data_IF_668290119725
#
_entry.id   IF_668290119725
#
_cell.length_a   1.000
_cell.length_b   1.000
_cell.length_c   1.000
_cell.angle_alpha   90.00
_cell.angle_beta   90.00
_cell.angle_gamma   90.00
#
_symmetry.space_group_name_H-M   'P 1'
#
loop_
_entity.id
_entity.type
_entity.pdbx_description
1 polymer ?
#
# COMPACT_ATOMS: atom_id res chain seq x y z
N UNK A 1 20.00 0.76 -0.85
CA UNK A 1 19.39 0.72 -2.03
C UNK A 1 17.89 1.71 -1.58
N UNK A 2 18.07 2.23 -2.46
CA UNK A 2 17.26 3.68 -3.21
C UNK A 2 15.82 3.37 -3.59
N UNK A 3 14.60 4.20 -3.27
CA UNK A 3 13.40 4.21 -3.69
C UNK A 3 13.47 4.15 -5.18
N UNK A 4 14.42 4.45 -6.01
CA UNK A 4 14.16 4.48 -6.83
C UNK A 4 15.14 3.29 -7.68
N UNK A 5 16.07 2.56 -6.96
CA UNK A 5 15.99 1.66 -7.42
C UNK A 5 15.18 0.47 -7.49
N UNK A 6 14.66 0.33 -6.02
CA UNK A 6 13.41 -0.40 -6.27
C UNK A 6 12.14 -0.17 -7.74
N UNK A 7 11.84 0.83 -7.68
CA UNK A 7 10.94 1.35 -8.64
C UNK A 7 11.30 0.60 -10.03
N UNK A 8 12.63 0.59 -10.27
CA UNK A 8 13.29 0.56 -11.69
C UNK A 8 13.45 -1.43 -11.40
N UNK A 9 13.92 -1.30 -10.65
CA UNK A 9 13.58 -3.27 -10.70
C UNK A 9 12.41 -3.53 -10.87
N UNK A 10 11.44 -3.10 -10.10
CA UNK A 10 9.86 -3.36 -10.68
C UNK A 10 9.80 -3.34 -11.92
N UNK A 11 9.93 -2.62 -12.56
CA UNK A 11 9.51 -2.09 -14.08
C UNK A 11 10.11 -2.79 -14.88
N UNK A 12 11.61 -3.00 -14.37
CA UNK A 12 11.95 -4.51 -15.52
C UNK A 12 11.83 -6.05 -15.49
N UNK A 13 10.89 -6.38 -13.89
CA UNK A 13 10.70 -6.99 -13.69
C UNK A 13 8.90 -7.74 -14.57
N UNK A 14 8.63 -6.02 -14.60
CA UNK A 14 7.23 -6.38 -15.46
C UNK A 14 7.24 -6.52 -16.74
N UNK A 15 8.81 -5.84 -17.34
CA UNK A 15 9.20 -5.90 -18.46
C UNK A 15 8.92 -7.72 -18.76
N UNK A 16 9.52 -7.98 -18.23
CA UNK A 16 10.61 -9.60 -18.44
C UNK A 16 9.01 -10.42 -18.34
N UNK A 17 8.37 -10.40 -17.31
CA UNK A 17 7.06 -10.97 -17.31
C UNK A 17 6.03 -10.54 -18.46
N UNK A 18 6.25 -9.74 -19.24
CA UNK A 18 4.89 -9.25 -20.02
C UNK A 18 5.95 -10.17 -21.31
N UNK A 19 7.69 -9.98 -21.49
CA UNK A 19 8.13 -10.84 -23.14
C UNK A 19 7.82 -12.20 -22.57
N UNK A 20 7.71 -13.14 -21.63
CA UNK A 20 7.18 -13.90 -21.24
C UNK A 20 5.96 -14.73 -21.41
N UNK A 21 5.11 -14.18 -21.39
CA UNK A 21 3.76 -14.13 -21.55
C UNK A 21 3.85 -13.79 -22.87
N UNK A 22 4.03 -12.98 -23.54
CA UNK A 22 4.20 -13.28 -25.38
C UNK A 22 5.02 -14.31 -26.01
N UNK A 23 6.00 -14.62 -25.39
CA UNK A 23 6.38 -15.88 -25.66
C UNK A 23 5.55 -17.06 -25.45
N UNK A 24 4.98 -17.14 -24.84
CA UNK A 24 4.19 -18.42 -24.25
C UNK A 24 2.88 -18.35 -25.57
N UNK A 25 2.12 -17.09 -25.40
CA UNK A 25 1.01 -16.75 -26.74
C UNK A 25 1.83 -17.35 -27.89
N UNK A 26 2.82 -17.01 -28.26
CA UNK A 26 3.90 -17.20 -29.46
C UNK A 26 3.97 -18.91 -29.65
N UNK A 27 4.32 -19.36 -28.83
CA UNK A 27 4.38 -20.87 -28.45
C UNK A 27 3.08 -21.86 -29.07
N UNK A 28 2.09 -21.32 -28.29
CA UNK A 28 0.37 -21.66 -28.85
C UNK A 28 0.02 -21.53 -29.92
N UNK A 29 0.32 -20.68 -30.68
CA UNK A 29 0.03 -20.91 -32.08
C UNK A 29 0.90 -21.80 -32.32
N UNK A 30 2.11 -22.20 -32.35
CA UNK A 30 3.23 -23.24 -33.54
C UNK A 30 2.95 -24.77 -32.78
N UNK A 31 2.31 -25.09 -31.53
CA UNK A 31 2.19 -26.53 -30.95
C UNK A 31 1.09 -26.18 -29.99
N UNK A 32 -0.43 -26.34 -30.55
CA UNK A 32 -1.42 -26.77 -29.87
C UNK A 32 -1.83 -27.65 -28.94
N UNK A 33 -1.14 -28.53 -29.14
CA UNK A 33 -0.90 -29.92 -28.72
C UNK A 33 -0.45 -30.55 -26.99
N UNK A 34 0.41 -29.82 -26.67
CA UNK A 34 0.98 -30.54 -25.43
C UNK A 34 1.32 -29.50 -24.72
N UNK A 35 0.95 -27.89 -24.68
CA UNK A 35 1.26 -26.51 -24.21
C UNK A 35 -0.04 -26.36 -22.78
N UNK A 36 -1.02 -26.99 -22.93
CA UNK A 36 -1.97 -26.86 -21.76
C UNK A 36 -1.19 -26.80 -20.46
N UNK A 37 -0.76 -27.66 -19.62
CA UNK A 37 -0.11 -27.70 -18.60
C UNK A 37 1.42 -26.79 -18.27
N UNK A 38 1.73 -26.87 -19.80
CA UNK A 38 3.00 -25.53 -19.39
C UNK A 38 2.79 -24.10 -19.55
N UNK A 39 1.30 -24.07 -20.11
CA UNK A 39 0.44 -22.60 -20.09
C UNK A 39 0.09 -22.43 -18.75
N UNK A 40 -0.72 -23.43 -18.15
CA UNK A 40 -1.27 -23.50 -16.69
C UNK A 40 0.20 -23.02 -15.51
N UNK A 41 1.24 -23.60 -15.81
CA UNK A 41 2.17 -23.29 -15.31
C UNK A 41 3.07 -22.07 -15.28
N UNK A 42 3.15 -21.76 -16.80
CA UNK A 42 3.32 -20.54 -16.90
C UNK A 42 2.52 -18.75 -16.30
N UNK A 43 1.18 -18.91 -15.94
CA UNK A 43 -0.11 -18.55 -16.09
C UNK A 43 0.24 -18.29 -14.59
N UNK A 44 0.57 -19.16 -13.74
CA UNK A 44 0.30 -19.92 -12.14
C UNK A 44 2.19 -19.30 -11.67
N UNK A 45 3.24 -19.01 -12.75
CA UNK A 45 3.99 -18.19 -12.44
C UNK A 45 4.32 -16.89 -12.35
N UNK A 46 3.43 -16.44 -13.66
CA UNK A 46 3.18 -15.02 -13.58
C UNK A 46 2.45 -14.08 -12.39
N UNK A 47 1.32 -15.30 -12.27
CA UNK A 47 0.57 -14.70 -11.13
C UNK A 47 0.95 -14.41 -9.44
N UNK A 48 2.01 -15.62 -9.28
CA UNK A 48 3.12 -15.65 -8.28
C UNK A 48 3.69 -14.07 -8.28
N UNK A 49 4.72 -13.92 -9.53
CA UNK A 49 5.08 -12.84 -9.78
C UNK A 49 4.21 -11.84 -9.41
N UNK A 50 3.72 -10.96 -9.87
CA UNK A 50 2.72 -10.16 -10.04
C UNK A 50 2.16 -9.80 -8.39
N UNK A 51 1.81 -10.79 -8.02
CA UNK A 51 1.25 -11.16 -6.06
C UNK A 51 3.02 -10.83 -5.43
N UNK A 52 3.79 -11.06 -6.17
CA UNK A 52 5.02 -10.59 -5.47
C UNK A 52 5.39 -8.98 -5.66
N UNK A 53 5.27 -8.85 -6.56
CA UNK A 53 5.54 -7.25 -7.13
C UNK A 53 4.74 -6.57 -6.58
N UNK A 54 3.19 -7.01 -6.61
CA UNK A 54 2.45 -5.90 -5.36
C UNK A 54 2.42 -6.00 -3.99
N UNK A 55 3.22 -6.92 -3.41
CA UNK A 55 3.49 -7.04 -2.08
C UNK A 55 4.84 -5.96 -1.91
N UNK A 56 6.12 -6.15 -2.37
CA UNK A 56 6.67 -5.08 -2.50
C UNK A 56 6.51 -3.41 -2.68
N UNK A 57 5.37 -3.41 -3.72
CA UNK A 57 5.20 -1.99 -4.30
C UNK A 57 4.65 -1.87 -2.74
N UNK A 58 3.32 -2.04 -1.90
CA UNK A 58 3.05 -1.88 -0.86
C UNK A 58 4.27 -1.88 0.46
N UNK A 59 5.03 -2.16 0.28
CA UNK A 59 6.38 -2.24 1.64
C UNK A 59 7.16 -1.14 0.81
N UNK A 60 7.42 -0.89 -0.18
CA UNK A 60 8.09 0.25 -0.91
C UNK A 60 6.70 1.79 -0.66
N UNK A 61 5.91 1.73 -0.74
CA UNK A 61 4.96 2.80 -0.46
C UNK A 61 4.85 3.35 1.06
N UNK A 62 4.78 1.96 1.93
CA UNK A 62 4.62 2.31 3.14
C UNK A 62 6.08 2.39 4.13
N UNK A 63 7.43 2.27 3.37
CA UNK A 63 8.89 2.76 3.66
C UNK A 63 8.85 4.12 3.24
N UNK A 64 8.30 4.67 2.30
CA UNK A 64 8.42 5.83 1.57
C UNK A 64 7.66 6.54 2.90
N UNK A 65 6.64 6.87 2.83
CA UNK A 65 5.48 6.94 3.69
C UNK A 65 6.23 6.96 5.42
N UNK A 66 6.80 6.13 5.77
CA UNK A 66 7.51 6.34 6.91
C UNK A 66 8.80 7.48 7.27
N UNK A 67 9.61 6.80 6.00
CA UNK A 67 10.92 8.01 5.66
C UNK A 67 10.46 9.39 5.37
N UNK A 68 9.09 9.50 5.02
CA UNK A 68 8.88 11.19 4.87
C UNK A 68 8.38 11.72 6.42
N UNK A 69 7.65 10.85 7.23
CA UNK A 69 7.15 10.95 8.83
C UNK A 69 8.61 10.85 9.64
N UNK A 70 9.25 10.13 9.12
CA UNK A 70 10.72 10.17 10.21
C UNK A 70 11.61 11.62 9.91
N UNK A 71 11.61 12.27 8.74
CA UNK A 71 12.66 13.22 8.24
C UNK A 71 11.16 14.68 8.71
N UNK A 72 10.51 14.47 9.28
CA UNK A 72 9.71 15.85 9.58
C UNK A 72 9.18 15.31 11.15
N UNK A 73 10.08 14.61 11.64
CA UNK A 73 10.24 14.60 13.43
C UNK A 73 9.19 13.82 13.82
N UNK A 74 8.13 13.40 13.10
CA UNK A 74 7.23 13.04 13.70
C UNK A 74 7.92 11.09 13.50
N UNK A 75 7.43 10.74 15.27
CA UNK A 75 7.99 9.66 15.95
C UNK A 75 6.70 8.50 15.17
N UNK A 76 7.40 7.04 15.36
CA UNK A 76 6.42 6.00 15.04
C UNK A 76 5.44 5.41 15.67
N UNK A 77 5.28 5.57 16.93
CA UNK A 77 4.43 6.01 18.13
C UNK A 77 3.36 6.45 17.63
N UNK A 78 3.22 7.97 17.05
CA UNK A 78 2.29 8.75 16.68
C UNK A 78 2.01 8.79 15.82
N UNK A 79 2.19 8.20 14.46
CA UNK A 79 2.06 7.84 13.36
C UNK A 79 0.80 6.09 13.52
N UNK A 80 1.66 5.35 14.59
CA UNK A 80 1.00 4.15 15.21
C UNK A 80 -0.06 4.28 15.73
N UNK A 81 -0.40 5.81 16.78
CA UNK A 81 -1.80 6.12 17.28
C UNK A 81 -3.29 6.55 16.71
N UNK A 82 -2.70 7.43 15.66
CA UNK A 82 -3.25 8.10 14.55
C UNK A 82 -4.09 6.69 13.78
N UNK A 83 -3.31 5.97 13.14
CA UNK A 83 -3.54 4.49 12.37
C UNK A 83 -4.16 3.95 13.24
N UNK A 84 -4.16 3.81 14.50
CA UNK A 84 -5.02 2.74 15.18
C UNK A 84 -6.64 3.76 15.61
N UNK A 85 -6.38 4.94 15.49
CA UNK A 85 -7.74 5.44 15.78
C UNK A 85 -8.39 5.22 14.83
N UNK A 86 -7.59 5.66 13.34
CA UNK A 86 -8.31 5.48 12.35
C UNK A 86 -8.73 4.25 11.42
N UNK A 87 -8.26 3.29 11.87
CA UNK A 87 -8.60 1.51 11.95
C UNK A 87 -10.06 0.83 12.69
N UNK A 88 -10.06 1.59 13.67
CA UNK A 88 -10.86 1.51 14.86
C UNK A 88 -12.00 1.83 14.38
N UNK A 89 -13.08 0.78 14.06
CA UNK A 89 -14.51 0.82 13.28
C UNK A 89 -15.54 1.87 14.31
N UNK A 90 -15.40 1.73 15.42
CA UNK A 90 -15.95 2.63 16.60
C UNK A 90 -16.45 3.69 16.80
N UNK A 91 -15.38 4.23 15.57
CA UNK A 91 -15.40 6.21 14.90
C UNK A 91 -16.11 6.38 14.05
N UNK A 92 -16.55 5.16 13.01
CA UNK A 92 -17.07 4.95 12.19
C UNK A 92 -16.17 4.85 10.75
N UNK A 93 -16.46 4.69 9.47
CA UNK A 93 -15.94 4.80 8.83
C UNK A 93 -14.65 5.63 8.31
N UNK A 94 -13.55 4.55 7.63
CA UNK A 94 -12.00 5.37 7.20
C UNK A 94 -12.49 6.15 6.24
N UNK A 95 -13.06 6.19 4.77
CA UNK A 95 -13.05 6.87 3.84
C UNK A 95 -13.73 8.00 4.13
N UNK A 96 -12.96 8.85 3.04
CA UNK A 96 -14.02 10.36 2.66
C UNK A 96 -13.61 11.13 3.86
N UNK A 97 -12.91 11.11 4.57
CA UNK A 97 -12.75 12.67 5.80
C UNK A 97 -11.25 12.26 6.45
N UNK A 98 -10.63 13.68 6.42
CA UNK A 98 -9.65 14.15 7.32
C UNK A 98 -9.79 13.22 8.71
N UNK A 99 -8.37 13.26 8.97
CA UNK A 99 -8.04 12.85 10.76
C UNK A 99 -8.90 13.46 11.63
N UNK A 100 -8.51 14.81 11.41
CA UNK A 100 -9.00 15.73 12.47
C UNK A 100 -10.84 15.61 12.54
N UNK A 101 -11.13 15.47 11.07
CA UNK A 101 -12.71 15.75 11.19
C UNK A 101 -13.65 14.42 11.53
N UNK A 102 -12.97 13.36 11.45
CA UNK A 102 -13.37 12.27 12.27
C UNK A 102 -13.26 12.05 13.93
N UNK A 103 -12.57 12.66 14.29
CA UNK A 103 -11.91 13.20 15.48
C UNK A 103 -13.07 13.91 16.46
N UNK A 104 -13.43 14.54 15.59
CA UNK A 104 -14.28 15.87 15.94
C UNK A 104 -15.54 15.28 15.47
N UNK A 105 -16.11 14.55 14.76
CA UNK A 105 -17.21 13.98 14.60
C UNK A 105 -17.22 12.49 16.07
N UNK A 106 -16.42 12.22 16.10
CA UNK A 106 -16.35 11.10 17.10
C UNK A 106 -16.57 11.45 18.59
N UNK A 107 -15.93 12.74 18.86
CA UNK A 107 -16.16 13.54 19.97
C UNK A 107 -17.66 14.12 19.83
N UNK A 108 -18.49 14.42 19.02
CA UNK A 108 -19.85 15.15 18.75
C UNK A 108 -20.69 13.73 19.03
N UNK A 109 -20.10 12.65 18.59
CA UNK A 109 -21.52 11.37 18.77
C UNK A 109 -20.69 10.94 20.65
N UNK A 110 -19.84 11.66 21.43
CA UNK A 110 -19.09 11.41 22.90
C UNK A 110 -19.00 10.06 23.03
N UNK A 111 -17.80 9.46 21.61
CA UNK A 111 -17.30 7.86 21.61
C UNK A 111 -15.75 8.24 22.28
N UNK A 112 -15.55 9.52 23.10
CA UNK A 112 -14.32 9.66 23.65
C UNK A 112 -12.97 9.44 23.01
N UNK A 113 -12.82 9.65 21.56
CA UNK A 113 -10.98 9.32 21.04
C UNK A 113 -10.48 9.69 21.93
N UNK A 114 -9.18 9.54 22.30
CA UNK A 114 -7.98 9.65 22.78
C UNK A 114 -7.54 10.76 23.16
N UNK A 115 -7.09 11.79 23.70
CA UNK A 115 -6.93 13.19 23.53
C UNK A 115 -5.04 13.30 23.11
N UNK A 116 -4.40 12.36 22.92
CA UNK A 116 -3.11 11.90 22.15
C UNK A 116 -3.17 12.41 20.98
N UNK A 117 -4.10 11.63 20.29
CA UNK A 117 -4.60 11.51 19.26
C UNK A 117 -4.62 13.32 18.66
N UNK A 118 -5.74 14.10 19.11
CA UNK A 118 -6.10 15.08 19.27
C UNK A 118 -4.75 16.05 19.08
N UNK A 119 -4.07 15.74 20.13
CA UNK A 119 -2.23 16.73 20.32
C UNK A 119 -1.58 16.44 18.70
N UNK A 120 -1.67 15.02 18.74
CA UNK A 120 -0.76 14.69 17.52
C UNK A 120 -1.52 15.25 16.13
N UNK A 121 -2.97 15.22 15.57
CA UNK A 121 -3.50 16.10 14.80
C UNK A 121 -3.36 17.37 14.57
N UNK A 122 -3.18 18.09 15.93
CA UNK A 122 -3.33 19.40 15.72
C UNK A 122 -1.89 19.79 15.62
N UNK A 123 -0.56 19.19 16.43
CA UNK A 123 0.48 19.48 16.11
C UNK A 123 1.09 19.56 14.46
N UNK A 124 0.58 18.19 14.27
CA UNK A 124 0.43 18.05 12.00
C UNK A 124 -0.71 17.67 11.34
N UNK A 125 -1.35 18.85 11.55
CA UNK A 125 -2.55 18.74 10.44
C UNK A 125 -2.61 18.24 8.69
N UNK A 126 -1.50 18.82 8.52
CA UNK A 126 -1.95 18.63 6.93
C UNK A 126 -0.92 17.31 6.77
N UNK A 127 -0.42 16.61 7.70
CA UNK A 127 0.76 15.68 7.64
C UNK A 127 0.17 14.08 7.69
N UNK A 128 -1.04 14.16 8.56
CA UNK A 128 -1.50 13.47 9.01
C UNK A 128 -2.94 12.42 7.73
N UNK A 129 -3.15 13.92 6.93
CA UNK A 129 -4.18 13.40 6.22
C UNK A 129 -3.77 12.13 5.13
N UNK A 130 -2.65 12.42 4.85
CA UNK A 130 -1.78 10.92 4.09
C UNK A 130 -1.92 9.52 4.59
N UNK A 131 -2.04 9.48 5.82
CA UNK A 131 -2.96 8.16 6.28
C UNK A 131 -3.85 8.10 6.31
N UNK A 132 -5.02 8.60 6.31
CA UNK A 132 -6.39 8.08 5.44
C UNK A 132 -6.15 7.51 4.02
N UNK A 133 -4.42 7.71 3.36
CA UNK A 133 -4.97 6.98 2.02
C UNK A 133 -3.92 6.05 1.83
N UNK A 134 -3.28 5.23 2.70
CA UNK A 134 -2.98 4.24 3.60
C UNK A 134 -3.64 2.79 3.45
#
# INVERSE_FOLDING_TARGET
>A
MSEADISSDIDKLRGTLRSIADAVKMLDRVCPGDIRDRREAVQQRHDDLVKTLSKRRKLSDEYRIQEQYRRRGISEEDIALVDAFQRDSRFGPRSGMRPSDRYHRAVKFNLNPSADVLSILERWPEKMDDIVRL
#
